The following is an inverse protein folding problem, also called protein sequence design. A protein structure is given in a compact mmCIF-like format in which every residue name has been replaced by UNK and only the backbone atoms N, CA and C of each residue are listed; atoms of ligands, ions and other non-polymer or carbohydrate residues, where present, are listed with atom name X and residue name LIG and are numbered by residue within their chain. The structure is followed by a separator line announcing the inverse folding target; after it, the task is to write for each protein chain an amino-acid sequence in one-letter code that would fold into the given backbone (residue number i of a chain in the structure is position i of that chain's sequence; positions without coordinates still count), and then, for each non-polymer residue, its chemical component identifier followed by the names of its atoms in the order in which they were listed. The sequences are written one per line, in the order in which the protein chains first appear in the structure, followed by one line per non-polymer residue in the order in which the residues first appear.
data_IF_063871321452
#
_entry.id   IF_063871321452
#
_cell.length_a   1.000
_cell.length_b   1.000
_cell.length_c   1.000
_cell.angle_alpha   90.00
_cell.angle_beta   90.00
_cell.angle_gamma   90.00
#
_symmetry.space_group_name_H-M   'P 1'
#
loop_
_entity.id
_entity.type
_entity.pdbx_description
1 polymer ?
#
# COMPACT_ATOMS: atom_id res chain seq x y z
N UNK A 1 -8.25 8.99 -10.97
CA UNK A 1 -8.80 7.57 -10.41
C UNK A 1 -9.12 8.00 -8.78
N UNK A 2 -10.06 7.90 -8.52
CA UNK A 2 -10.45 7.96 -6.54
C UNK A 2 -10.04 7.18 -6.00
N UNK A 3 -9.21 7.18 -4.85
CA UNK A 3 -8.89 6.33 -4.16
C UNK A 3 -9.79 5.05 -3.30
N UNK A 4 -11.05 5.84 -3.85
CA UNK A 4 -12.28 4.52 -3.18
C UNK A 4 -12.27 3.72 -4.59
N UNK A 5 -12.04 4.19 -5.89
CA UNK A 5 -12.24 2.95 -6.90
C UNK A 5 -10.69 2.12 -6.64
N UNK A 6 -10.05 2.49 -5.72
CA UNK A 6 -8.75 1.10 -5.94
C UNK A 6 -9.04 0.18 -4.66
N UNK A 7 -10.45 0.16 -3.54
CA UNK A 7 -11.02 -0.48 -2.66
C UNK A 7 -11.40 -1.82 -3.34
N UNK A 8 -10.30 -3.16 -2.86
CA UNK A 8 -10.77 -4.18 -3.24
C UNK A 8 -9.79 -4.51 -4.18
N UNK A 9 -8.91 -3.79 -4.35
CA UNK A 9 -7.56 -4.32 -5.43
C UNK A 9 -6.54 -4.77 -4.92
N UNK A 10 -5.57 -5.02 -5.59
CA UNK A 10 -4.17 -5.25 -4.93
C UNK A 10 -3.35 -4.17 -5.20
N UNK A 11 -2.87 -3.88 -4.58
CA UNK A 11 -1.83 -2.50 -4.17
C UNK A 11 -0.51 -2.87 -3.57
N UNK A 12 0.37 -1.76 -3.62
CA UNK A 12 1.76 -2.29 -3.46
C UNK A 12 1.99 -0.55 -2.80
N UNK A 13 2.35 -0.76 -1.82
CA UNK A 13 2.26 0.52 -1.04
C UNK A 13 3.94 0.90 -0.33
N UNK A 14 4.52 2.12 -1.21
CA UNK A 14 5.57 2.26 -1.06
C UNK A 14 5.66 3.36 -0.01
N UNK A 15 7.06 2.70 1.08
CA UNK A 15 7.29 3.46 2.10
C UNK A 15 8.25 4.81 2.00
N UNK A 16 7.50 6.37 1.95
CA UNK A 16 8.77 7.54 1.54
C UNK A 16 9.45 7.70 3.31
N UNK A 17 10.63 8.03 2.73
CA UNK A 17 11.94 8.50 3.69
C UNK A 17 12.83 7.04 3.90
N UNK A 18 12.40 5.55 3.93
CA UNK A 18 13.11 4.83 4.05
C UNK A 18 13.87 4.67 2.61
N UNK A 19 13.86 5.12 1.40
CA UNK A 19 14.28 4.90 0.19
C UNK A 19 15.80 5.84 0.48
N UNK A 20 16.92 5.17 0.83
CA UNK A 20 18.01 5.52 1.21
C UNK A 20 18.48 4.96 -0.36
N UNK A 21 18.51 5.03 -1.25
CA UNK A 21 18.98 4.73 -3.15
C UNK A 21 20.04 3.42 -3.15
N UNK A 22 20.89 3.08 -1.41
CA UNK A 22 21.61 1.68 -1.30
C UNK A 22 21.89 1.24 -0.30
N UNK A 23 20.70 0.66 0.27
CA UNK A 23 20.95 -0.36 0.89
C UNK A 23 20.03 -0.41 1.87
N UNK A 24 18.42 -1.13 1.45
CA UNK A 24 17.59 -1.32 1.78
C UNK A 24 16.50 -2.23 0.59
N UNK A 25 16.43 -3.54 0.47
CA UNK A 25 15.64 -3.81 -0.39
C UNK A 25 13.94 -3.72 -0.68
N UNK A 26 13.92 -2.87 -1.37
CA UNK A 26 12.21 -3.02 -1.61
C UNK A 26 11.26 -2.96 0.12
N UNK A 27 11.52 -2.30 0.64
CA UNK A 27 10.52 -1.78 1.68
C UNK A 27 9.24 -1.33 1.32
N UNK A 28 8.44 -2.13 0.64
CA UNK A 28 6.99 -2.04 0.01
C UNK A 28 6.02 -2.72 0.89
N UNK A 29 4.61 -2.30 1.18
CA UNK A 29 3.89 -3.02 1.98
C UNK A 29 2.56 -3.88 0.69
N UNK A 30 2.85 -5.19 0.39
CA UNK A 30 1.88 -5.51 -0.68
C UNK A 30 0.52 -6.07 0.06
N UNK A 31 -0.52 -6.27 -0.99
CA UNK A 31 -2.14 -6.51 -0.03
C UNK A 31 -2.92 -5.81 -0.77
N UNK A 32 -4.18 -6.26 -0.20
CA UNK A 32 -5.44 -5.47 -0.51
C UNK A 32 -5.88 -4.10 0.28
N UNK A 33 -6.12 -3.02 -0.49
CA UNK A 33 -6.50 -2.00 0.02
C UNK A 33 -8.38 -2.48 0.53
N UNK A 34 -8.59 -2.52 1.61
CA UNK A 34 -9.64 -2.75 2.07
C UNK A 34 -10.17 -1.36 2.51
N UNK A 35 -9.45 -0.14 2.47
CA UNK A 35 -10.51 1.36 2.89
C UNK A 35 -9.58 2.25 2.70
N UNK A 36 -10.11 3.75 3.00
CA UNK A 36 -9.35 4.42 3.30
C UNK A 36 -10.49 5.59 4.35
N UNK A 37 -9.74 6.08 4.59
CA UNK A 37 -10.57 7.25 5.69
C UNK A 37 -9.25 8.18 6.62
N UNK A 38 -9.66 9.78 6.64
CA UNK A 38 -9.12 10.38 7.22
C UNK A 38 -7.33 10.56 6.58
N UNK A 39 -7.35 10.18 5.55
CA UNK A 39 -6.01 9.99 5.27
C UNK A 39 -5.17 8.95 4.94
N UNK A 40 -5.80 7.64 5.99
CA UNK A 40 -4.92 6.59 6.11
C UNK A 40 -5.46 5.54 5.28
N UNK A 41 -4.51 4.69 4.62
CA UNK A 41 -4.86 3.58 4.24
C UNK A 41 -4.82 2.41 4.61
N UNK A 42 -5.91 1.96 4.73
CA UNK A 42 -6.14 0.27 5.00
C UNK A 42 -5.84 -0.86 3.85
N UNK A 43 -4.57 -1.55 4.41
CA UNK A 43 -4.26 -2.77 3.27
C UNK A 43 -4.28 -3.80 4.23
N UNK A 44 -4.63 -5.20 3.53
CA UNK A 44 -4.89 -6.50 4.06
C UNK A 44 -3.78 -6.88 3.63
N UNK A 45 -3.13 -7.40 4.82
CA UNK A 45 -2.17 -8.46 3.88
C UNK A 45 -2.77 -9.71 3.71
N UNK A 46 -2.60 -10.33 2.74
CA UNK A 46 -3.14 -12.03 2.29
C UNK A 46 -2.47 -13.10 3.25
N UNK A 47 -1.26 -12.87 3.53
CA UNK A 47 -0.46 -14.02 4.09
C UNK A 47 -1.10 -14.12 5.92
N UNK A 48 -0.97 -12.67 6.28
CA UNK A 48 -1.24 -12.62 7.94
C UNK A 48 -2.86 -12.39 8.34
N UNK A 49 -3.82 -11.88 7.55
CA UNK A 49 -4.88 -11.93 7.39
C UNK A 49 -5.41 -10.72 8.45
N UNK A 50 -3.78 -9.88 8.39
CA UNK A 50 -3.83 -8.48 9.03
C UNK A 50 -4.00 -6.96 8.70
N UNK A 51 -4.69 -6.51 8.91
CA UNK A 51 -4.97 -4.85 8.40
C UNK A 51 -3.87 -4.19 8.69
N UNK A 52 -3.09 -3.34 7.94
CA UNK A 52 -2.08 -2.31 8.50
C UNK A 52 -2.83 -1.45 7.99
N UNK A 53 -1.93 -0.13 8.87
CA UNK A 53 -2.79 1.24 8.43
C UNK A 53 -1.62 1.49 8.04
N UNK A 54 -1.71 2.48 7.10
CA UNK A 54 -0.40 3.62 6.57
C UNK A 54 -0.66 4.75 5.80
N UNK A 55 -0.18 5.73 7.19
CA UNK A 55 -1.14 7.07 6.28
C UNK A 55 -0.24 7.41 5.00
N UNK A 56 -1.10 8.31 4.70
CA UNK A 56 -1.07 8.58 3.00
C UNK A 56 0.07 9.35 2.61
N UNK A 57 0.24 10.54 3.50
CA UNK A 57 1.38 11.25 3.74
C UNK A 57 2.81 10.53 3.27
N UNK A 58 2.65 9.40 4.06
CA UNK A 58 4.14 8.14 4.20
C UNK A 58 4.36 7.69 3.36
N UNK A 59 3.74 7.45 2.50
CA UNK A 59 3.64 6.12 1.27
C UNK A 59 3.15 6.64 -0.23
N UNK A 60 3.32 6.26 -1.06
CA UNK A 60 2.91 5.87 -2.31
C UNK A 60 2.17 4.17 -2.31
N UNK A 61 1.20 4.85 -3.20
CA UNK A 61 0.03 3.69 -3.26
C UNK A 61 -0.17 3.29 -4.78
N UNK A 62 0.74 2.19 -5.05
CA UNK A 62 0.61 1.81 -6.63
C UNK A 62 -0.51 0.70 -6.65
N UNK A 63 -1.11 0.60 -7.60
CA UNK A 63 -2.13 -0.45 -7.74
C UNK A 63 -1.34 -0.93 -9.04
N UNK A 64 -1.45 -2.60 -8.46
CA UNK A 64 -1.21 -4.03 -9.29
C UNK A 64 -2.32 -4.24 -10.06
N UNK A 65 -2.28 -3.59 -11.17
CA UNK A 65 -3.12 -4.12 -12.70
C UNK A 65 -2.24 -5.17 -13.22
N UNK A 66 -2.80 -6.49 -13.48
CA UNK A 66 -2.97 -7.15 -14.31
C UNK A 66 -1.20 -7.87 -14.53
N UNK A 67 -0.73 -7.60 -13.68
CA UNK A 67 0.36 -9.03 -13.69
C UNK A 67 0.10 -9.99 -13.16
N UNK A 68 -0.06 -10.83 -14.33
CA UNK A 68 0.11 -12.73 -14.16
C UNK A 68 1.40 -12.57 -14.09
#
# INVERSE_FOLDING_TARGET
MNVSDLIGRRVRALILGQYQESLTPEMYFRGTLVGFDQGIFMIRNEEQRVVTCIPSGQCLLIALEGQE
#
